data_IF_731489166902
#
_entry.id   IF_731489166902
#
_cell.length_a   1.000
_cell.length_b   1.000
_cell.length_c   1.000
_cell.angle_alpha   90.00
_cell.angle_beta   90.00
_cell.angle_gamma   90.00
#
_symmetry.space_group_name_H-M   'P 1'
#
loop_
_entity.id
_entity.type
_entity.pdbx_description
1 polymer ?
#
# COMPACT_ATOMS: atom_id res chain seq x y z
N UNK A 1 8.67 11.64 -14.36
CA UNK A 1 7.07 11.37 -14.20
C UNK A 1 7.00 12.48 -14.16
N UNK A 2 4.95 12.46 -14.07
CA UNK A 2 4.87 13.89 -13.29
C UNK A 2 4.72 13.92 -11.81
N UNK A 3 5.22 14.73 -11.40
CA UNK A 3 6.25 14.59 -9.81
C UNK A 3 5.27 15.41 -8.82
N UNK A 4 3.75 15.33 -9.21
CA UNK A 4 2.62 15.95 -8.58
C UNK A 4 2.38 15.06 -7.57
N UNK A 5 2.24 15.19 -6.38
CA UNK A 5 1.67 14.39 -5.15
C UNK A 5 0.39 14.85 -5.09
N UNK A 6 -0.27 13.65 -5.16
CA UNK A 6 -1.57 13.26 -4.46
C UNK A 6 -1.99 12.71 -2.97
N UNK A 7 -2.93 13.27 -2.74
CA UNK A 7 -3.03 12.43 -1.01
C UNK A 7 -4.55 11.98 -1.42
N UNK A 8 -4.84 10.52 -0.87
CA UNK A 8 -5.94 9.89 -1.23
C UNK A 8 -6.68 10.56 0.55
N UNK A 9 -7.54 11.05 0.67
CA UNK A 9 -8.36 11.46 1.86
C UNK A 9 -9.97 10.91 1.85
N UNK A 10 -10.67 10.85 3.01
CA UNK A 10 -11.85 10.46 2.84
C UNK A 10 -12.72 11.57 3.67
N UNK A 11 -13.46 12.02 2.45
CA UNK A 11 -15.03 13.28 2.33
C UNK A 11 -15.80 12.48 2.14
N UNK A 12 -16.82 12.78 3.59
CA UNK A 12 -18.28 12.51 3.08
C UNK A 12 -18.66 11.26 2.77
N UNK A 13 -17.69 9.99 3.71
CA UNK A 13 -17.85 8.60 3.31
C UNK A 13 -17.38 7.78 1.97
N UNK A 14 -16.66 8.69 1.15
CA UNK A 14 -15.75 8.58 -0.15
C UNK A 14 -14.76 8.82 0.16
N UNK A 15 -13.99 8.14 -0.62
CA UNK A 15 -12.42 8.20 -1.07
C UNK A 15 -12.09 9.07 -2.08
N UNK A 16 -11.46 10.46 -1.89
CA UNK A 16 -11.21 11.24 -2.95
C UNK A 16 -9.68 11.66 -2.64
N UNK A 17 -9.25 11.82 -4.38
CA UNK A 17 -7.83 12.16 -4.09
C UNK A 17 -7.45 14.11 -4.63
N UNK A 18 -6.90 14.55 -3.89
CA UNK A 18 -6.57 15.41 -4.03
C UNK A 18 -5.00 15.74 -4.01
N UNK A 19 -4.66 16.82 -4.75
CA UNK A 19 -3.45 17.27 -5.44
C UNK A 19 -2.79 17.91 -3.78
N UNK A 20 -1.59 17.78 -3.72
CA UNK A 20 -1.00 17.96 -2.35
C UNK A 20 -0.44 17.01 -1.66
N UNK A 21 0.80 17.06 -0.54
CA UNK A 21 0.74 15.76 0.19
C UNK A 21 0.49 16.88 1.71
N UNK A 22 -0.25 15.40 2.40
CA UNK A 22 -0.94 15.64 3.31
C UNK A 22 0.55 15.83 4.46
N UNK A 23 -0.12 17.10 5.97
CA UNK A 23 0.74 16.62 6.70
C UNK A 23 1.30 15.89 7.85
N UNK A 24 0.64 14.94 7.83
CA UNK A 24 0.61 13.54 8.69
C UNK A 24 0.11 12.45 8.14
N UNK A 25 0.70 11.83 7.15
CA UNK A 25 0.32 10.59 6.37
C UNK A 25 0.57 9.49 7.26
N UNK A 26 -0.26 8.47 7.15
CA UNK A 26 0.26 7.44 7.55
C UNK A 26 0.53 6.03 7.23
N UNK A 27 0.62 6.31 5.65
CA UNK A 27 1.76 5.82 4.83
C UNK A 27 2.00 6.72 3.57
N UNK A 28 2.76 6.25 2.64
CA UNK A 28 3.11 6.78 1.49
C UNK A 28 3.32 5.78 0.57
N UNK A 29 2.51 5.93 -0.48
CA UNK A 29 3.19 5.25 -1.98
C UNK A 29 4.22 5.68 -2.83
N UNK A 30 5.24 5.38 -3.32
CA UNK A 30 6.10 6.27 -4.04
C UNK A 30 5.90 5.05 -5.75
N UNK A 31 5.07 5.33 -6.93
CA UNK A 31 4.72 4.77 -7.82
C UNK A 31 6.05 4.99 -8.74
N UNK A 32 6.79 3.70 -9.91
CA UNK A 32 7.36 4.05 -10.98
C UNK A 32 6.59 4.01 -12.06
N UNK A 33 6.68 4.74 -13.12
CA UNK A 33 5.52 4.40 -14.35
C UNK A 33 5.01 3.19 -14.98
N UNK A 34 5.93 2.24 -14.58
CA UNK A 34 6.49 1.44 -15.28
C UNK A 34 5.09 0.30 -13.74
N UNK A 35 5.08 1.12 -12.71
CA UNK A 35 3.93 0.55 -11.72
C UNK A 35 2.72 0.67 -11.86
N UNK A 36 2.60 1.74 -11.79
CA UNK A 36 1.73 2.58 -12.35
C UNK A 36 0.41 1.34 -13.61
N UNK A 37 1.18 1.45 -14.63
CA UNK A 37 1.01 0.61 -16.12
C UNK A 37 0.53 -0.75 -15.83
N UNK A 38 1.18 -1.68 -15.27
CA UNK A 38 1.06 -2.82 -14.73
C UNK A 38 -0.28 -3.04 -13.67
N UNK A 39 -0.46 -2.36 -12.71
CA UNK A 39 -1.10 -2.23 -11.89
C UNK A 39 -2.37 -1.89 -12.70
N UNK A 40 -2.37 -0.52 -13.19
CA UNK A 40 -4.02 -0.03 -13.95
C UNK A 40 -3.81 -0.97 -15.30
N UNK A 41 -3.55 -1.84 -16.02
CA UNK A 41 -3.74 -2.87 -17.02
C UNK A 41 -3.93 -3.91 -16.49
N UNK A 42 -4.42 -4.09 -15.72
CA UNK A 42 -5.36 -5.12 -15.05
C UNK A 42 -6.66 -4.90 -14.73
N UNK A 43 -7.44 -5.87 -15.77
CA UNK A 43 -9.00 -6.13 -15.41
C UNK A 43 -8.83 -6.95 -13.50
N UNK A 44 -10.02 -7.02 -13.32
CA UNK A 44 -10.36 -7.54 -12.47
C UNK A 44 -10.92 -7.22 -10.88
N UNK A 45 -10.51 -8.03 -9.90
CA UNK A 45 -11.29 -7.67 -8.58
C UNK A 45 -10.20 -6.95 -7.39
N UNK A 46 -11.01 -6.31 -6.81
CA UNK A 46 -10.02 -5.43 -5.61
C UNK A 46 -8.83 -6.57 -4.99
N UNK A 47 -8.79 -7.94 -5.33
CA UNK A 47 -7.75 -8.61 -4.87
C UNK A 47 -6.92 -9.06 -5.81
N UNK A 48 -6.89 -8.83 -7.46
CA UNK A 48 -6.07 -8.90 -8.59
C UNK A 48 -5.33 -7.35 -8.18
N UNK A 49 -5.99 -6.18 -8.26
CA UNK A 49 -5.11 -5.19 -7.77
C UNK A 49 -4.63 -5.21 -7.01
N UNK A 50 -4.54 -5.77 -5.28
CA UNK A 50 -3.98 -6.07 -4.40
C UNK A 50 -2.59 -7.33 -4.44
N UNK A 51 -3.10 -8.26 -5.65
CA UNK A 51 -1.99 -8.92 -5.84
C UNK A 51 -0.59 -8.36 -6.81
N UNK A 52 -1.19 -7.31 -7.63
CA UNK A 52 -0.29 -6.92 -8.61
C UNK A 52 1.08 -5.87 -7.68
N UNK A 53 -0.23 -4.56 -6.74
CA UNK A 53 0.21 -4.12 -6.09
C UNK A 53 1.51 -4.75 -5.27
N UNK A 54 1.00 -6.02 -4.27
CA UNK A 54 1.98 -6.49 -3.63
C UNK A 54 3.44 -6.79 -4.69
N UNK A 55 3.07 -7.31 -5.56
CA UNK A 55 4.15 -7.86 -6.52
C UNK A 55 5.11 -6.55 -6.65
N UNK A 56 4.64 -5.55 -7.13
CA UNK A 56 5.54 -4.29 -6.65
C UNK A 56 6.07 -3.99 -6.08
N UNK A 57 5.76 -4.17 -4.73
CA UNK A 57 6.01 -3.56 -3.53
C UNK A 57 6.81 -4.99 -3.18
N UNK A 58 6.66 -6.05 -3.47
CA UNK A 58 7.27 -7.22 -2.58
C UNK A 58 8.22 -8.64 -3.59
N UNK A 59 7.62 -8.58 -4.83
CA UNK A 59 8.52 -9.12 -5.77
C UNK A 59 9.57 -9.15 -6.64
N UNK A 60 10.23 -8.03 -6.15
CA UNK A 60 11.72 -7.97 -6.47
C UNK A 60 12.42 -7.84 -8.12
N UNK A 61 11.09 -6.91 -8.82
CA UNK A 61 11.24 -6.31 -10.59
C UNK A 61 11.38 -5.05 -9.80
N UNK A 62 12.88 -4.43 -10.27
CA UNK A 62 12.87 -3.46 -10.17
C UNK A 62 12.55 -2.41 -10.83
N UNK A 63 11.98 -2.57 -12.26
CA UNK A 63 11.00 -2.08 -12.81
C UNK A 63 10.22 -1.67 -13.04
N UNK A 64 9.39 -2.54 -11.95
CA UNK A 64 7.93 -2.34 -11.07
C UNK A 64 7.66 -1.96 -9.60
N UNK A 65 8.79 -1.18 -9.18
CA UNK A 65 8.98 -1.25 -7.88
C UNK A 65 8.16 0.01 -7.35
N UNK A 66 7.38 -0.29 -6.80
CA UNK A 66 6.66 0.58 -5.72
C UNK A 66 7.36 0.85 -4.33
N UNK A 67 7.72 1.84 -3.85
CA UNK A 67 8.25 1.59 -2.31
C UNK A 67 7.20 2.13 -1.19
N UNK A 68 6.52 1.69 -0.44
CA UNK A 68 5.55 1.34 0.47
C UNK A 68 6.35 2.09 1.58
N UNK A 69 6.31 3.41 2.48
CA UNK A 69 6.86 3.89 3.70
C UNK A 69 5.34 4.16 4.62
N UNK A 70 5.20 2.76 5.15
CA UNK A 70 4.19 3.07 6.96
C UNK A 70 4.69 4.24 7.77
N UNK A 71 4.24 5.40 7.76
CA UNK A 71 5.11 6.53 8.97
C UNK A 71 3.90 6.39 9.97
N UNK A 72 3.07 5.42 10.73
CA UNK A 72 2.39 5.04 11.56
C UNK A 72 2.44 4.19 12.16
N UNK A 73 2.20 3.76 13.31
CA UNK A 73 2.49 1.89 14.21
C UNK A 73 1.46 1.34 13.41
N UNK A 74 1.51 0.33 13.47
CA UNK A 74 0.64 -0.94 13.11
C UNK A 74 -0.20 -1.07 13.94
N UNK A 75 -0.39 -0.29 15.34
CA UNK A 75 -1.53 -0.55 16.40
C UNK A 75 -2.58 0.64 15.52
N UNK A 76 -1.89 1.72 15.01
CA UNK A 76 -2.86 3.03 14.07
C UNK A 76 -3.40 2.53 13.07
N UNK A 77 -2.60 1.29 12.44
CA UNK A 77 -3.03 1.14 10.69
C UNK A 77 -4.62 0.15 11.22
N UNK A 78 -4.44 -0.99 12.60
CA UNK A 78 -5.64 -1.48 12.94
C UNK A 78 -6.88 -0.85 13.76
N UNK A 79 -6.46 0.11 14.04
CA UNK A 79 -7.81 0.97 14.94
C UNK A 79 -8.26 1.96 13.91
N UNK A 80 -7.24 2.20 12.53
CA UNK A 80 -7.83 3.06 11.51
C UNK A 80 -8.61 2.33 10.76
N UNK A 81 -9.01 1.02 10.76
CA UNK A 81 -9.38 -0.31 9.63
C UNK A 81 -8.97 -0.39 8.45
N UNK A 82 -7.61 0.01 8.47
CA UNK A 82 -6.73 -0.41 7.18
C UNK A 82 -6.59 -1.89 6.75
N UNK A 83 -6.77 -2.90 8.18
CA UNK A 83 -6.94 -4.50 7.66
C UNK A 83 -8.04 -5.12 6.92
N UNK A 84 -9.27 -3.82 7.23
CA UNK A 84 -10.44 -4.06 6.72
C UNK A 84 -10.19 -4.40 5.35
N UNK A 85 -9.54 -3.22 4.98
CA UNK A 85 -9.09 -3.23 3.06
C UNK A 85 -8.33 -5.03 2.63
N UNK A 86 -7.77 -5.79 3.67
CA UNK A 86 -6.93 -6.77 3.11
C UNK A 86 -8.07 -8.07 3.33
N UNK A 87 -9.14 -8.02 4.13
CA UNK A 87 -9.97 -8.60 4.01
C UNK A 87 -10.78 -8.52 2.74
N UNK A 88 -11.38 -7.85 2.05
CA UNK A 88 -12.09 -6.90 0.95
C UNK A 88 -10.95 -7.32 -0.30
N UNK A 89 -9.32 -7.73 -0.10
CA UNK A 89 -8.53 -8.14 -1.29
C UNK A 89 -8.83 -9.91 -1.05
N UNK A 90 -8.79 -10.30 -0.30
CA UNK A 90 -9.34 -12.20 -0.08
C UNK A 90 -8.22 -12.23 0.80
N UNK A 91 -8.27 -13.89 1.13
CA UNK A 91 -7.82 -14.05 1.69
C UNK A 91 -6.34 -14.66 1.18
N UNK A 92 -5.57 -14.85 0.18
CA UNK A 92 -4.85 -14.78 -0.31
C UNK A 92 -3.45 -13.31 0.00
N UNK A 93 -3.96 -12.72 -0.38
CA UNK A 93 -3.77 -11.36 -0.27
C UNK A 93 -3.34 -10.63 1.24
N UNK A 94 -4.47 -11.25 1.70
CA UNK A 94 -4.36 -10.93 3.51
C UNK A 94 -3.28 -11.58 3.85
N UNK A 95 -2.74 -13.45 3.52
CA UNK A 95 -1.61 -13.91 3.96
C UNK A 95 0.13 -13.49 3.50
N UNK A 96 -0.41 -13.04 2.09
CA UNK A 96 1.41 -12.31 1.96
C UNK A 96 1.29 -11.46 2.49
N UNK A 97 0.44 -10.45 2.41
CA UNK A 97 1.04 -9.14 3.45
C UNK A 97 1.15 -9.45 4.55
N UNK A 98 0.73 -10.44 5.76
CA UNK A 98 0.30 -10.82 6.64
C UNK A 98 1.73 -10.94 7.45
N UNK A 99 2.29 -12.30 6.16
CA UNK A 99 3.84 -12.81 6.29
C UNK A 99 4.87 -11.80 6.16
N UNK A 100 4.35 -10.85 5.55
CA UNK A 100 5.64 -9.60 5.65
C UNK A 100 5.96 -8.95 6.40
N UNK A 101 4.11 -8.11 7.03
CA UNK A 101 4.47 -7.21 8.57
C UNK A 101 4.62 -7.95 9.44
N UNK A 102 4.76 -9.59 9.76
CA UNK A 102 5.25 -10.41 10.78
C UNK A 102 6.69 -9.83 10.19
N UNK A 103 7.09 -10.27 9.66
CA UNK A 103 8.82 -10.44 9.33
C UNK A 103 9.19 -8.80 9.40
N UNK A 104 8.72 -7.71 9.17
CA UNK A 104 8.90 -6.22 9.25
C UNK A 104 8.95 -6.24 11.09
N UNK A 105 8.10 -6.83 11.31
CA UNK A 105 7.93 -6.18 13.08
C UNK A 105 9.19 -7.53 13.75
N UNK A 106 9.54 -8.93 13.32
CA UNK A 106 10.37 -9.15 13.94
C UNK A 106 11.81 -8.74 14.00
N UNK A 107 11.92 -7.97 12.70
CA UNK A 107 13.31 -7.74 12.20
C UNK A 107 13.44 -6.65 12.95
N UNK A 108 12.54 -5.62 13.55
CA UNK A 108 12.81 -4.02 13.95
C UNK A 108 12.52 -4.89 15.65
N UNK A 109 12.72 -6.21 15.51
CA UNK A 109 12.97 -6.63 17.32
C UNK A 109 14.44 -6.36 17.60
N UNK A 110 15.53 -6.23 16.68
CA UNK A 110 16.88 -6.34 16.83
C UNK A 110 17.09 -4.09 16.49
N UNK A 111 16.42 -3.08 17.70
CA UNK A 111 17.05 -2.26 17.21
C UNK A 111 17.71 -1.62 18.21
N UNK A 112 19.01 -1.09 18.20
CA UNK A 112 19.91 -0.16 18.97
C UNK A 112 19.58 -0.04 19.96
#
# INVERSE_FOLDING_TARGET
GDDTIYTLIREEGRSVLRPGEPEDPDLSFYFTRAAVHYITEGEGTIGDFGKRLYHCVFGGDPACRVEFRPTTSIRTFYRRGYFGILRLAGPEVSRMIMRHVMRFITSRGKAW
#
